data_IF_284777635321
#
_entry.id   IF_284777635321
#
_cell.length_a   1.000
_cell.length_b   1.000
_cell.length_c   1.000
_cell.angle_alpha   90.00
_cell.angle_beta   90.00
_cell.angle_gamma   90.00
#
_symmetry.space_group_name_H-M   'P 1'
#
loop_
_entity.id
_entity.type
_entity.pdbx_description
1 polymer ?
#
# COMPACT_ATOMS: atom_id res chain seq x y z
N UNK A 1 17.83 5.50 2.29
CA UNK A 1 17.44 4.17 2.58
C UNK A 1 18.22 3.10 1.96
N UNK A 2 18.14 1.89 2.28
CA UNK A 2 18.21 0.46 1.77
C UNK A 2 18.33 0.44 0.72
N UNK A 3 17.25 1.27 -0.27
CA UNK A 3 16.68 0.86 -1.67
C UNK A 3 17.55 1.45 -2.27
N UNK A 4 17.63 3.04 -1.92
CA UNK A 4 18.49 3.96 -2.63
C UNK A 4 19.86 3.39 -3.08
N UNK A 5 20.62 2.89 -1.82
CA UNK A 5 22.02 2.52 -1.53
C UNK A 5 22.40 1.62 -2.49
N UNK A 6 21.61 0.75 -2.48
CA UNK A 6 21.79 -0.74 -2.91
C UNK A 6 20.81 -0.57 -4.81
N UNK A 7 20.72 0.56 -5.28
CA UNK A 7 19.82 0.17 -6.27
C UNK A 7 20.30 -0.39 -6.95
N UNK A 8 21.62 -0.19 -7.35
CA UNK A 8 22.11 -0.72 -8.88
C UNK A 8 22.41 -2.45 -8.61
N UNK A 9 22.89 -2.75 -7.42
CA UNK A 9 22.60 -4.65 -7.21
C UNK A 9 21.32 -4.90 -7.25
N UNK A 10 20.25 -4.36 -6.70
CA UNK A 10 18.76 -5.22 -6.62
C UNK A 10 18.40 -5.22 -8.37
N UNK A 11 18.75 -4.61 -8.70
CA UNK A 11 18.53 -4.94 -10.48
C UNK A 11 19.21 -6.06 -10.74
N UNK A 12 20.01 -6.57 -10.12
CA UNK A 12 21.09 -7.51 -10.99
C UNK A 12 21.29 -8.85 -10.41
N UNK A 13 20.74 -8.74 -8.77
CA UNK A 13 20.99 -9.86 -7.95
C UNK A 13 19.94 -9.83 -7.29
N UNK A 14 20.06 -10.86 -6.12
CA UNK A 14 19.04 -10.95 -5.33
C UNK A 14 19.49 -10.11 -4.05
N UNK A 15 18.52 -9.29 -3.13
CA UNK A 15 18.73 -8.87 -1.94
C UNK A 15 19.61 -9.18 -1.14
N UNK A 16 20.60 -9.12 -0.78
CA UNK A 16 21.25 -8.91 0.68
C UNK A 16 21.04 -8.09 1.85
N UNK A 17 20.98 -8.90 3.07
CA UNK A 17 20.63 -8.52 3.96
C UNK A 17 21.53 -7.96 5.02
N UNK A 18 22.17 -6.67 5.21
CA UNK A 18 22.84 -6.44 6.16
C UNK A 18 22.37 -6.79 7.53
N UNK A 19 23.27 -7.31 8.73
CA UNK A 19 23.02 -7.45 9.11
C UNK A 19 23.49 -6.81 10.86
N UNK A 20 22.58 -6.41 11.76
CA UNK A 20 23.31 -5.32 12.86
C UNK A 20 23.66 -6.51 14.35
N UNK A 21 24.73 -5.90 14.63
CA UNK A 21 25.32 -6.34 15.96
C UNK A 21 24.76 -5.62 17.14
N UNK A 22 23.89 -4.75 17.00
CA UNK A 22 22.93 -4.01 17.72
C UNK A 22 21.53 -4.77 18.19
N UNK A 23 21.27 -5.41 19.55
CA UNK A 23 20.32 -5.50 19.32
C UNK A 23 19.21 -5.15 19.43
N UNK A 24 19.37 -3.95 20.12
CA UNK A 24 18.10 -3.32 20.09
C UNK A 24 17.50 -2.34 19.10
N UNK A 25 18.66 -2.09 18.27
CA UNK A 25 18.32 -1.94 16.36
C UNK A 25 17.83 -2.86 16.19
N UNK A 26 18.07 -4.74 15.80
CA UNK A 26 17.25 -5.45 15.35
C UNK A 26 16.21 -5.90 16.08
N UNK A 27 16.26 -5.91 17.16
CA UNK A 27 14.39 -5.81 17.89
C UNK A 27 13.81 -4.88 17.41
N UNK A 28 14.00 -3.74 16.96
CA UNK A 28 12.87 -2.81 16.57
C UNK A 28 12.44 -2.83 15.46
N UNK A 29 14.04 -3.18 14.54
CA UNK A 29 13.58 -3.51 12.93
C UNK A 29 12.46 -4.83 12.88
N UNK A 30 12.50 -5.79 13.42
CA UNK A 30 12.20 -6.98 13.27
C UNK A 30 10.70 -6.97 14.01
N UNK A 31 10.24 -6.39 15.17
CA UNK A 31 8.90 -5.37 15.22
C UNK A 31 8.41 -4.97 14.26
N UNK A 32 8.54 -4.12 13.78
CA UNK A 32 8.47 -3.18 12.33
C UNK A 32 8.05 -3.56 11.02
N UNK A 33 8.79 -4.87 10.74
CA UNK A 33 8.93 -6.31 9.83
C UNK A 33 7.83 -6.84 10.51
N UNK A 34 7.32 -7.38 11.01
CA UNK A 34 5.81 -8.07 11.39
C UNK A 34 4.86 -7.05 11.40
N UNK A 35 4.96 -6.14 11.47
CA UNK A 35 4.33 -5.46 11.32
C UNK A 35 3.50 -4.83 10.00
N UNK A 36 4.38 -5.07 9.53
CA UNK A 36 4.24 -4.68 7.66
C UNK A 36 3.65 -6.10 7.41
N UNK A 37 4.03 -7.29 7.44
CA UNK A 37 3.90 -8.47 7.25
C UNK A 37 2.06 -8.38 7.93
N UNK A 38 1.74 -7.93 8.99
CA UNK A 38 0.73 -8.24 9.34
C UNK A 38 -0.17 -7.54 8.61
N UNK A 39 -0.18 -6.23 7.79
CA UNK A 39 -0.89 -4.94 7.50
C UNK A 39 -0.93 -6.12 5.90
N UNK A 40 0.18 -6.43 5.30
CA UNK A 40 -0.08 -7.07 4.26
C UNK A 40 -0.59 -8.51 4.17
N UNK A 41 -0.70 -8.92 5.11
CA UNK A 41 -1.64 -10.40 5.32
C UNK A 41 -3.18 -9.88 5.70
N UNK A 42 -3.52 -8.70 5.90
CA UNK A 42 -4.83 -8.38 6.13
C UNK A 42 -5.36 -8.65 7.44
N UNK A 43 -3.93 -8.59 8.47
CA UNK A 43 -4.78 -9.17 10.22
C UNK A 43 -4.73 -8.23 10.78
N UNK A 44 -3.66 -7.05 10.31
CA UNK A 44 -3.61 -5.49 10.78
C UNK A 44 -4.86 -5.39 11.89
N UNK A 45 -5.35 -5.44 13.02
CA UNK A 45 -7.02 -4.54 13.37
C UNK A 45 -6.78 -3.21 12.83
N UNK A 46 -5.73 -2.71 13.00
CA UNK A 46 -5.57 -1.09 12.25
C UNK A 46 -6.30 -0.75 10.58
N UNK A 47 -6.28 -2.14 10.07
CA UNK A 47 -7.40 -2.26 8.60
C UNK A 47 -8.52 -1.62 8.98
N UNK A 48 -9.17 -2.25 10.25
CA UNK A 48 -10.68 -1.53 10.01
C UNK A 48 -10.66 0.25 10.51
N UNK A 49 -9.94 0.64 10.60
CA UNK A 49 -9.67 2.14 10.86
C UNK A 49 -10.29 3.04 9.61
N UNK A 50 -11.03 2.44 8.93
CA UNK A 50 -11.36 3.05 7.30
C UNK A 50 -10.72 4.64 7.24
N UNK A 51 -10.46 5.00 6.46
CA UNK A 51 -9.30 6.52 5.96
C UNK A 51 -10.67 7.00 4.74
N UNK A 52 -11.37 6.52 4.14
CA UNK A 52 -11.93 6.17 2.63
C UNK A 52 -13.63 6.12 2.94
N UNK A 53 -14.43 7.18 1.95
CA UNK A 53 -15.93 6.52 2.11
C UNK A 53 -16.15 6.32 0.70
N UNK A 54 -17.24 5.13 0.55
CA UNK A 54 -17.69 4.75 -0.93
C UNK A 54 -18.67 5.40 -0.82
N UNK A 55 -19.14 6.24 -2.14
CA UNK A 55 -20.49 6.23 -2.85
C UNK A 55 -20.89 5.49 -3.62
N UNK A 56 -22.06 4.52 -2.98
CA UNK A 56 -22.98 3.41 -3.87
C UNK A 56 -23.71 4.31 -4.86
N UNK A 57 -23.74 3.19 -6.34
CA UNK A 57 -24.21 3.64 -7.34
C UNK A 57 -24.83 1.88 -7.60
N UNK A 58 -24.13 1.59 -9.04
CA UNK A 58 -24.84 0.33 -9.37
C UNK A 58 -23.44 -0.99 -9.17
N UNK A 59 -22.38 -0.34 -8.65
CA UNK A 59 -21.04 -0.35 -7.74
C UNK A 59 -20.20 -1.80 -9.62
N UNK A 60 -21.09 -1.89 -10.09
CA UNK A 60 -20.42 -2.32 -11.50
C UNK A 60 -18.95 -1.41 -11.86
N UNK A 61 -18.03 -2.19 -11.82
CA UNK A 61 -16.68 -1.54 -12.43
C UNK A 61 -16.65 -1.44 -14.08
N UNK A 62 -16.78 -0.10 -14.19
CA UNK A 62 -16.75 -0.24 -15.98
C UNK A 62 -15.71 0.74 -16.45
N UNK A 63 -15.34 1.68 -15.67
CA UNK A 63 -14.01 2.30 -16.01
C UNK A 63 -13.39 2.33 -14.61
N UNK A 64 -11.59 2.61 -14.36
CA UNK A 64 -10.88 3.09 -13.32
C UNK A 64 -9.86 4.48 -13.70
N UNK A 65 -10.75 5.57 -13.35
CA UNK A 65 -10.01 7.20 -13.16
C UNK A 65 -10.00 7.94 -11.85
N UNK A 66 -9.22 8.46 -11.88
CA UNK A 66 -8.72 9.07 -10.46
C UNK A 66 -9.08 10.79 -10.70
N UNK A 67 -9.14 11.33 -9.88
CA UNK A 67 -9.12 12.91 -10.03
C UNK A 67 -8.87 12.96 -8.85
N UNK A 68 -7.89 13.79 -9.17
CA UNK A 68 -6.27 14.34 -7.97
C UNK A 68 -7.17 15.68 -6.98
N UNK A 69 -8.14 16.43 -7.95
CA UNK A 69 -8.28 17.80 -7.44
C UNK A 69 -9.36 16.99 -6.06
N UNK A 70 -10.16 16.37 -6.50
CA UNK A 70 -11.15 15.92 -5.49
C UNK A 70 -10.81 14.81 -4.98
N UNK A 71 -9.45 14.24 -4.70
CA UNK A 71 -9.06 12.83 -4.07
C UNK A 71 -9.97 11.57 -4.22
N UNK A 72 -10.73 11.52 -5.74
CA UNK A 72 -11.19 10.36 -6.18
C UNK A 72 -11.30 9.80 -7.33
N UNK A 73 -11.25 8.17 -6.94
CA UNK A 73 -11.23 6.81 -7.76
C UNK A 73 -13.10 6.58 -8.57
N UNK A 74 -12.93 6.72 -9.11
CA UNK A 74 -14.44 6.46 -10.08
C UNK A 74 -14.33 4.95 -10.52
N UNK A 75 -15.07 4.25 -10.32
CA UNK A 75 -15.09 3.05 -10.96
C UNK A 75 -16.59 3.17 -12.04
N UNK A 76 -17.24 4.47 -12.05
CA UNK A 76 -18.10 4.30 -13.31
C UNK A 76 -18.71 5.51 -12.64
N UNK A 77 -19.46 6.40 -13.36
CA UNK A 77 -19.99 7.85 -13.85
C UNK A 77 -20.79 7.87 -12.32
N UNK A 78 -21.59 7.26 -10.83
CA UNK A 78 -21.73 7.09 -10.27
C UNK A 78 -21.17 6.81 -9.02
N UNK A 79 -20.78 5.88 -8.96
CA UNK A 79 -20.05 4.96 -7.50
C UNK A 79 -18.48 5.68 -7.93
N UNK A 80 -17.84 5.82 -6.46
CA UNK A 80 -16.56 6.19 -6.22
C UNK A 80 -16.13 5.93 -4.93
N UNK A 81 -14.92 5.90 -4.78
CA UNK A 81 -13.96 6.30 -3.49
C UNK A 81 -13.55 7.45 -3.41
N UNK A 82 -13.68 7.91 -2.14
CA UNK A 82 -13.21 9.60 -1.60
C UNK A 82 -11.91 9.27 -1.31
N UNK A 83 -11.43 10.39 -0.50
CA UNK A 83 -10.10 10.62 0.05
C UNK A 83 -9.09 9.70 -0.07
N UNK A 84 -8.70 9.61 -0.98
CA UNK A 84 -7.88 8.82 -1.46
C UNK A 84 -6.85 9.82 -2.09
N UNK A 85 -5.56 10.00 -1.27
CA UNK A 85 -4.30 11.05 -1.50
C UNK A 85 -3.91 10.67 -2.98
N UNK A 86 -3.24 11.37 -4.06
CA UNK A 86 -2.62 11.27 -4.51
C UNK A 86 -1.28 10.51 -5.07
N UNK A 87 -0.60 10.38 -3.73
CA UNK A 87 0.69 9.79 -3.57
C UNK A 87 0.25 8.15 -3.03
N UNK A 88 -0.98 7.91 -2.97
CA UNK A 88 -1.49 6.15 -2.20
C UNK A 88 -2.16 5.76 -3.62
N UNK A 89 -2.87 6.72 -4.13
CA UNK A 89 -3.02 6.70 -5.67
C UNK A 89 -2.13 5.92 -6.47
N UNK A 90 -1.07 6.26 -6.48
CA UNK A 90 0.19 6.03 -7.37
C UNK A 90 1.18 5.62 -7.46
N UNK A 91 0.72 4.66 -5.67
CA UNK A 91 2.11 3.94 -5.09
C UNK A 91 1.99 2.50 -5.47
N UNK A 92 3.58 2.00 -5.82
CA UNK A 92 3.61 1.01 -6.46
C UNK A 92 4.05 0.09 -5.44
N UNK A 93 3.77 -1.13 -5.61
CA UNK A 93 4.56 -2.58 -5.33
C UNK A 93 5.05 -3.33 -6.79
N UNK A 94 6.37 -3.15 -7.13
CA UNK A 94 7.05 -3.81 -8.54
C UNK A 94 6.17 -2.88 -9.47
N UNK A 95 6.34 -3.43 -10.62
CA UNK A 95 5.41 -2.57 -11.74
C UNK A 95 4.23 -2.49 -11.62
N UNK A 96 3.47 -2.60 -10.62
CA UNK A 96 1.84 -2.63 -10.45
C UNK A 96 1.57 -1.04 -9.32
N UNK A 97 0.80 -0.58 -9.95
CA UNK A 97 -0.08 0.90 -9.27
C UNK A 97 -1.00 -0.21 -8.37
N UNK A 98 -1.27 -0.43 -6.98
CA UNK A 98 -1.57 -1.46 -6.40
C UNK A 98 -3.70 -1.00 -6.45
N UNK A 99 -3.93 0.42 -6.09
CA UNK A 99 -5.29 0.32 -6.63
C UNK A 99 -6.02 0.48 -7.68
N UNK A 100 -5.67 0.74 -8.45
CA UNK A 100 -5.37 0.41 -9.81
C UNK A 100 -6.27 -0.83 -10.77
N UNK A 101 -4.78 -1.51 -10.42
CA UNK A 101 -4.52 -2.80 -10.82
C UNK A 101 -5.98 -3.79 -10.22
N UNK A 102 -6.22 -3.37 -8.27
CA UNK A 102 -7.00 -4.06 -8.38
C UNK A 102 -8.77 -3.53 -8.86
N UNK A 103 -8.69 -2.51 -9.20
CA UNK A 103 -9.99 -2.17 -9.57
C UNK A 103 -9.95 -2.74 -11.58
N UNK A 104 -9.20 -2.83 -11.80
CA UNK A 104 -8.80 -3.35 -13.56
C UNK A 104 -9.37 -4.71 -13.62
N UNK A 105 -8.64 -5.76 -12.85
CA UNK A 105 -8.68 -6.83 -12.63
C UNK A 105 -10.49 -6.89 -12.50
N UNK A 106 -10.91 -6.43 -12.08
CA UNK A 106 -12.73 -6.60 -11.47
C UNK A 106 -13.65 -6.00 -12.80
N UNK A 107 -12.88 -4.81 -13.07
CA UNK A 107 -13.30 -4.65 -14.36
C UNK A 107 -13.58 -5.43 -15.82
N UNK A 108 -11.93 -5.56 -15.74
CA UNK A 108 -11.83 -7.30 -16.78
C UNK A 108 -12.58 -8.23 -16.69
N UNK A 109 -12.69 -8.52 -15.21
CA UNK A 109 -13.97 -9.83 -15.06
C UNK A 109 -15.53 -9.49 -15.08
N UNK A 110 -15.86 -7.78 -15.58
CA UNK A 110 -17.17 -7.37 -15.59
C UNK A 110 -17.93 -7.60 -14.57
N UNK A 111 -17.03 -7.65 -13.05
CA UNK A 111 -17.52 -7.61 -12.02
C UNK A 111 -18.70 -6.48 -11.22
N UNK A 112 -19.18 -6.39 -10.62
CA UNK A 112 -20.51 -5.16 -9.55
C UNK A 112 -19.65 -5.74 -8.12
N UNK A 113 -19.13 -4.43 -7.35
CA UNK A 113 -18.25 -4.82 -6.49
C UNK A 113 -19.26 -4.87 -5.21
N UNK A 114 -19.07 -6.38 -4.94
CA UNK A 114 -19.66 -6.34 -3.45
C UNK A 114 -19.69 -5.81 -1.87
N UNK A 115 -20.02 -5.10 -0.93
CA UNK A 115 -19.78 -4.72 0.38
C UNK A 115 -18.72 -5.04 1.16
N UNK A 116 -17.90 -6.48 0.87
CA UNK A 116 -17.41 -7.30 1.08
C UNK A 116 -15.61 -6.47 0.35
N UNK A 117 -15.78 -6.72 -0.94
CA UNK A 117 -14.63 -6.07 -1.76
C UNK A 117 -14.98 -4.66 -1.98
N UNK A 118 -15.99 -4.00 -1.37
CA UNK A 118 -15.87 -2.68 -1.04
C UNK A 118 -14.79 -2.15 -0.15
N UNK A 119 -15.08 -3.12 1.19
CA UNK A 119 -14.74 -2.84 2.67
C UNK A 119 -12.81 -3.08 2.60
N UNK A 120 -12.68 -4.40 1.94
CA UNK A 120 -11.31 -4.84 1.14
C UNK A 120 -10.64 -3.83 0.36
N UNK A 121 -10.92 -3.35 -0.49
CA UNK A 121 -10.68 -2.15 -1.37
C UNK A 121 -9.70 -0.58 -0.15
N UNK A 122 -10.70 -0.69 0.63
CA UNK A 122 -10.48 0.48 1.67
C UNK A 122 -9.91 -0.06 2.52
N UNK A 123 -9.94 -1.00 2.85
CA UNK A 123 -8.43 -1.60 3.99
C UNK A 123 -7.35 -1.57 2.80
N UNK A 124 -7.39 -2.29 1.97
CA UNK A 124 -5.98 -1.28 1.33
C UNK A 124 -5.77 -0.08 0.90
N UNK A 125 -6.02 0.91 1.39
CA UNK A 125 -5.67 2.13 1.16
C UNK A 125 -5.47 2.55 2.14
N UNK A 126 -5.71 1.92 3.53
CA UNK A 126 -5.29 1.97 4.77
C UNK A 126 -3.80 1.39 5.01
N UNK A 127 -3.67 0.30 4.33
CA UNK A 127 -2.74 -0.73 3.97
C UNK A 127 -1.57 0.35 3.80
N UNK A 128 -1.90 0.54 2.82
CA UNK A 128 -0.73 1.23 1.90
C UNK A 128 -0.28 2.67 2.65
N UNK A 129 -1.10 3.16 3.21
CA UNK A 129 -1.15 4.56 3.97
C UNK A 129 -0.09 4.00 5.33
N UNK A 130 -0.64 2.81 5.91
CA UNK A 130 0.73 2.36 6.92
C UNK A 130 1.87 1.99 6.50
N UNK A 131 2.05 1.60 5.58
CA UNK A 131 3.03 0.89 4.77
C UNK A 131 4.05 2.25 4.64
N UNK A 132 3.95 3.10 4.01
CA UNK A 132 4.44 4.13 4.18
C UNK A 132 4.72 5.39 5.26
N UNK A 133 4.17 4.68 5.91
CA UNK A 133 4.97 5.26 7.58
C UNK A 133 5.53 4.42 8.16
N UNK A 134 5.25 3.01 8.24
CA UNK A 134 6.48 2.50 8.52
C UNK A 134 7.36 2.18 7.68
N UNK A 135 7.52 2.63 6.54
CA UNK A 135 8.72 2.72 5.76
C UNK A 135 9.55 3.87 6.18
N UNK A 136 8.73 5.01 6.48
CA UNK A 136 9.91 6.14 6.95
C UNK A 136 9.77 5.50 8.44
N UNK A 137 9.77 5.34 9.06
CA UNK A 137 10.21 4.56 10.54
C UNK A 137 11.17 3.87 10.40
N UNK A 138 11.23 2.71 9.75
CA UNK A 138 12.30 1.59 9.41
C UNK A 138 13.56 2.49 8.82
N UNK A 139 13.32 4.06 7.86
CA UNK A 139 14.18 4.11 7.34
C UNK A 139 15.29 5.33 8.37
N UNK A 140 14.04 5.74 9.45
CA UNK A 140 14.27 6.90 10.26
C UNK A 140 15.51 5.57 12.03
N UNK A 141 15.11 4.42 11.86
CA UNK A 141 15.70 3.85 12.74
C UNK A 141 17.18 3.58 12.31
N UNK A 142 17.36 3.28 11.14
CA UNK A 142 19.02 3.03 10.67
C UNK A 142 19.67 4.42 10.56
N UNK A 143 20.82 4.41 12.01
CA UNK A 143 21.41 5.17 11.97
C UNK A 143 22.64 5.46 10.29
N UNK A 144 23.35 4.26 10.04
CA UNK A 144 23.78 4.61 8.67
C UNK A 144 23.85 3.27 8.34
N UNK A 145 24.73 3.02 6.70
CA UNK A 145 25.24 2.29 5.86
C UNK A 145 26.59 2.13 6.10
N UNK A 146 27.18 1.16 5.87
CA UNK A 146 26.98 -0.24 5.92
C UNK A 146 26.44 -0.39 7.88
N UNK A 147 25.00 -1.45 8.19
CA UNK A 147 24.93 -1.34 9.02
C UNK A 147 25.70 -1.92 10.27
N UNK A 148 26.26 -1.56 11.03
CA UNK A 148 26.95 -2.03 12.12
C UNK A 148 26.26 -2.83 13.44
#
# INVERSE_FOLDING_TARGET
TYRSRYAEFLKIDFPRLPLTSDNQLFKSLTTRGEELVNLHLMKSPTLNNLITTFTEGDNQVTQVTYNSELQRVYINKQSYFTDIPQYIWEFKIGGYQVLDKWLKDRKNSHRVLSAAEINHYQKIVVALTETLRLMKEIDGLIPGFPIE
#
